data_IF_124530529495
#
_entry.id   IF_124530529495
#
_cell.length_a   1.000
_cell.length_b   1.000
_cell.length_c   1.000
_cell.angle_alpha   90.00
_cell.angle_beta   90.00
_cell.angle_gamma   90.00
#
_symmetry.space_group_name_H-M   'P 1'
#
loop_
_entity.id
_entity.type
_entity.pdbx_description
1 polymer ?
#
# COMPACT_ATOMS: atom_id res chain seq x y z
N UNK A 1 -6.90 -23.63 -4.08
CA UNK A 1 -7.85 -23.17 -4.95
C UNK A 1 -7.77 -21.72 -5.03
N UNK A 2 -7.46 -21.08 -3.93
CA UNK A 2 -7.02 -19.55 -4.14
C UNK A 2 -6.31 -19.15 -5.05
N UNK A 3 -5.47 -19.88 -5.52
CA UNK A 3 -4.39 -19.72 -6.73
C UNK A 3 -5.35 -19.53 -8.13
N UNK A 4 -6.34 -20.95 -8.47
CA UNK A 4 -6.67 -20.50 -9.67
C UNK A 4 -7.83 -19.27 -9.52
N UNK A 5 -8.36 -18.93 -8.84
CA UNK A 5 -9.21 -17.97 -8.69
C UNK A 5 -8.98 -16.66 -8.96
N UNK A 6 -7.65 -16.54 -8.34
CA UNK A 6 -6.65 -14.91 -8.56
C UNK A 6 -6.03 -15.20 -10.16
N UNK A 7 -5.59 -16.22 -10.75
CA UNK A 7 -5.86 -16.74 -11.96
C UNK A 7 -6.63 -16.06 -12.86
N UNK A 8 -7.73 -16.56 -12.57
CA UNK A 8 -8.91 -16.18 -13.78
C UNK A 8 -9.03 -14.82 -13.37
N UNK A 9 -9.64 -14.57 -12.13
CA UNK A 9 -10.21 -12.81 -11.71
C UNK A 9 -8.64 -12.11 -12.70
N UNK A 10 -7.19 -12.24 -12.30
CA UNK A 10 -6.46 -11.33 -13.30
C UNK A 10 -6.43 -11.34 -14.88
N UNK A 11 -7.01 -12.40 -15.43
CA UNK A 11 -7.21 -12.59 -16.56
C UNK A 11 -8.50 -11.82 -16.94
N UNK A 12 -9.50 -11.77 -16.06
CA UNK A 12 -10.60 -11.14 -16.67
C UNK A 12 -10.45 -9.58 -16.49
N UNK A 13 -9.69 -8.75 -15.62
CA UNK A 13 -9.05 -8.15 -15.17
C UNK A 13 -8.46 -7.46 -16.04
N UNK A 14 -7.28 -8.06 -16.09
CA UNK A 14 -6.14 -7.39 -17.43
C UNK A 14 -5.71 -8.19 -18.57
N UNK A 15 -6.42 -9.08 -18.45
CA UNK A 15 -6.52 -9.32 -20.24
C UNK A 15 -5.40 -11.01 -20.22
N UNK A 16 -5.80 -11.78 -21.78
CA UNK A 16 -5.65 -12.91 -21.79
C UNK A 16 -3.93 -12.75 -21.68
N UNK A 17 -3.18 -12.00 -21.48
CA UNK A 17 -1.55 -12.26 -21.71
C UNK A 17 -1.32 -12.19 -20.20
N UNK A 18 -1.78 -12.77 -18.96
CA UNK A 18 -1.64 -13.34 -17.61
C UNK A 18 -1.68 -14.41 -17.89
N UNK A 19 -0.29 -14.82 -17.60
CA UNK A 19 -0.27 -16.11 -17.23
C UNK A 19 0.60 -16.77 -15.90
N UNK A 20 0.80 -17.37 -15.33
CA UNK A 20 1.18 -17.79 -14.35
C UNK A 20 2.62 -17.79 -14.58
N UNK A 21 3.56 -17.02 -13.91
CA UNK A 21 5.00 -17.63 -14.30
C UNK A 21 5.49 -18.18 -12.79
N UNK A 22 4.77 -18.24 -11.54
CA UNK A 22 5.26 -18.89 -10.61
C UNK A 22 4.14 -19.19 -9.32
N UNK A 23 3.99 -20.20 -8.75
CA UNK A 23 3.41 -19.82 -7.26
C UNK A 23 4.31 -20.83 -5.82
N UNK A 24 3.58 -20.00 -5.26
CA UNK A 24 4.14 -20.91 -3.51
C UNK A 24 2.39 -20.59 -2.80
N UNK A 25 2.42 -21.58 -2.40
CA UNK A 25 0.95 -21.84 -1.07
C UNK A 25 1.51 -22.53 -0.29
N UNK A 26 0.86 -21.74 0.95
CA UNK A 26 1.72 -22.19 2.53
C UNK A 26 0.12 -21.92 3.29
N UNK A 27 -0.29 -22.54 4.43
CA UNK A 27 -0.91 -22.23 5.05
C UNK A 27 -1.12 -21.03 5.70
N UNK A 28 0.13 -19.72 5.87
CA UNK A 28 -0.54 -18.65 6.10
C UNK A 28 -0.54 -17.55 4.88
N UNK A 29 -0.09 -17.85 3.37
CA UNK A 29 -0.20 -17.34 2.35
C UNK A 29 -0.13 -17.81 1.40
N UNK A 30 -0.90 -16.99 0.15
CA UNK A 30 -0.79 -17.32 -1.58
C UNK A 30 -0.18 -16.44 -2.03
N UNK A 31 1.04 -16.99 -2.72
CA UNK A 31 1.96 -16.12 -3.63
C UNK A 31 1.90 -16.42 -4.75
N UNK A 32 1.59 -15.42 -6.07
CA UNK A 32 1.57 -15.99 -7.22
C UNK A 32 2.46 -14.50 -7.81
N UNK A 33 3.41 -15.66 -8.78
CA UNK A 33 3.88 -14.53 -9.81
C UNK A 33 2.87 -15.11 -11.35
N UNK A 34 2.96 -13.74 -12.16
CA UNK A 34 2.28 -13.75 -13.25
C UNK A 34 2.96 -12.28 -14.30
N UNK A 35 3.18 -12.77 -15.63
CA UNK A 35 3.20 -11.77 -16.52
C UNK A 35 2.14 -10.34 -16.76
N UNK A 36 2.88 -9.74 -16.38
CA UNK A 36 2.62 -8.10 -16.75
C UNK A 36 3.56 -7.11 -17.10
N UNK A 37 3.06 -6.49 -17.82
CA UNK A 37 4.15 -5.05 -17.96
C UNK A 37 4.16 -3.81 -17.30
N UNK A 38 2.83 -3.53 -16.16
CA UNK A 38 3.21 -2.56 -15.36
C UNK A 38 2.01 -2.80 -13.83
N UNK A 39 3.02 -1.82 -13.25
CA UNK A 39 2.20 -2.25 -11.79
C UNK A 39 0.25 -1.79 -12.42
N UNK A 40 0.02 -2.97 -11.31
CA UNK A 40 -1.80 -2.78 -10.99
C UNK A 40 -1.75 -1.42 -10.24
N UNK A 41 -3.41 -0.80 -11.19
CA UNK A 41 -3.64 0.17 -9.95
C UNK A 41 -4.57 -0.31 -8.74
N UNK A 42 -4.79 1.06 -8.23
CA UNK A 42 -5.83 0.29 -6.73
C UNK A 42 -7.19 0.13 -7.35
N UNK A 43 -7.56 0.39 -8.43
CA UNK A 43 -8.97 0.09 -8.74
C UNK A 43 -8.82 -1.91 -9.45
N UNK A 44 -7.74 -2.17 -10.23
CA UNK A 44 -7.17 -3.49 -10.65
C UNK A 44 -7.78 -4.18 -9.91
N UNK A 45 -6.73 -4.18 -8.33
CA UNK A 45 -6.64 -4.90 -7.48
C UNK A 45 -7.72 -4.99 -6.43
N UNK A 46 -8.87 -3.96 -6.14
CA UNK A 46 -9.95 -4.03 -5.47
C UNK A 46 -10.90 -4.85 -6.50
N UNK A 47 -11.22 -4.57 -7.89
CA UNK A 47 -11.92 -5.56 -8.87
C UNK A 47 -11.27 -6.76 -8.91
N UNK A 48 -10.24 -7.10 -8.64
CA UNK A 48 -9.59 -8.69 -8.79
C UNK A 48 -10.01 -9.38 -7.62
N UNK A 49 -9.82 -8.42 -6.17
CA UNK A 49 -10.31 -9.20 -4.79
C UNK A 49 -11.24 -8.93 -4.76
N UNK A 50 -12.24 -8.16 -5.42
CA UNK A 50 -13.65 -8.39 -5.49
C UNK A 50 -14.45 -9.94 -6.12
N UNK A 51 -13.99 -9.93 -7.66
CA UNK A 51 -14.27 -10.89 -8.06
C UNK A 51 -13.95 -12.72 -7.53
N UNK A 52 -12.76 -12.31 -6.98
CA UNK A 52 -12.34 -13.95 -6.39
C UNK A 52 -13.15 -13.82 -5.05
N UNK A 53 -13.63 -12.74 -4.35
CA UNK A 53 -14.39 -13.00 -3.29
C UNK A 53 -15.62 -13.47 -3.47
N UNK A 54 -16.18 -13.00 -4.55
CA UNK A 54 -17.81 -12.86 -4.89
C UNK A 54 -17.67 -14.78 -5.32
N UNK A 55 -16.68 -15.25 -5.97
CA UNK A 55 -16.57 -16.52 -6.46
C UNK A 55 -16.55 -17.67 -5.08
N UNK A 56 -15.62 -16.74 -3.50
CA UNK A 56 -15.57 -17.85 -2.91
C UNK A 56 -17.33 -17.69 -2.12
N UNK A 57 -17.30 -16.47 -2.30
CA UNK A 57 -18.73 -16.44 -1.80
C UNK A 57 -20.30 -17.31 -2.55
N UNK A 58 -20.06 -17.50 -3.74
CA UNK A 58 -21.13 -18.12 -4.40
C UNK A 58 -20.86 -19.91 -4.56
N UNK A 59 -20.15 -20.26 -3.13
CA UNK A 59 -19.76 -20.98 -2.55
C UNK A 59 -20.02 -22.57 -3.63
N UNK A 60 -18.90 -22.12 -4.59
CA UNK A 60 -19.13 -22.95 -5.70
C UNK A 60 -18.53 -23.86 -5.63
N UNK A 61 -18.88 -25.58 -6.00
CA UNK A 61 -18.14 -26.50 -5.77
C UNK A 61 -16.99 -26.87 -7.15
N UNK A 62 -15.82 -27.77 -6.25
CA UNK A 62 -14.42 -27.67 -6.73
C UNK A 62 -14.54 -28.76 -7.60
N UNK A 63 -14.57 -29.20 -8.93
CA UNK A 63 -14.33 -30.65 -8.92
C UNK A 63 -12.53 -31.22 -9.96
N UNK A 64 -12.93 -32.28 -9.20
CA UNK A 64 -11.27 -32.95 -10.23
C UNK A 64 -11.76 -34.36 -10.81
N UNK A 65 -10.62 -33.97 -12.20
CA UNK A 65 -11.59 -35.04 -13.25
C UNK A 65 -9.99 -35.72 -13.33
N UNK A 66 -9.65 -36.62 -13.89
CA UNK A 66 -8.76 -37.09 -14.87
C UNK A 66 -9.54 -37.68 -16.50
N UNK A 67 -8.59 -37.05 -17.11
CA UNK A 67 -9.34 -37.14 -18.50
C UNK A 67 -7.86 -37.03 -19.69
N UNK A 68 -8.40 -37.79 -20.37
CA UNK A 68 -7.23 -37.82 -22.14
C UNK A 68 -6.94 -36.09 -21.83
N UNK A 69 -5.86 -35.94 -22.48
CA UNK A 69 -5.62 -34.40 -22.64
C UNK A 69 -5.99 -33.84 -23.86
N UNK A 70 -6.42 -34.71 -24.75
CA UNK A 70 -7.21 -33.72 -25.85
C UNK A 70 -8.53 -33.25 -25.85
N UNK A 71 -9.25 -34.02 -24.37
CA UNK A 71 -10.82 -33.74 -24.05
C UNK A 71 -10.54 -32.72 -22.85
N UNK A 72 -9.38 -32.64 -22.44
CA UNK A 72 -9.51 -31.88 -21.30
C UNK A 72 -8.96 -30.38 -21.82
N UNK A 73 -8.30 -30.15 -22.94
CA UNK A 73 -7.69 -29.12 -23.97
C UNK A 73 -9.29 -28.51 -24.70
N UNK A 74 -10.11 -29.46 -25.18
CA UNK A 74 -11.37 -28.96 -25.28
C UNK A 74 -12.54 -28.18 -24.81
N UNK A 75 -12.35 -28.38 -23.42
CA UNK A 75 -12.99 -28.25 -22.30
C UNK A 75 -12.45 -26.60 -22.08
N UNK A 76 -11.61 -26.04 -22.62
CA UNK A 76 -10.10 -25.08 -22.33
C UNK A 76 -9.67 -25.17 -21.08
N UNK A 77 -9.45 -26.18 -20.76
CA UNK A 77 -8.70 -26.12 -19.54
C UNK A 77 -7.07 -25.77 -19.99
N UNK A 78 -6.51 -25.04 -18.65
CA UNK A 78 -5.38 -23.85 -19.14
C UNK A 78 -4.40 -25.17 -18.36
N UNK A 79 -3.36 -24.99 -19.21
CA UNK A 79 -2.16 -25.76 -19.02
C UNK A 79 -0.94 -24.49 -18.59
N UNK A 80 -0.61 -25.30 -17.57
CA UNK A 80 1.28 -24.64 -17.08
C UNK A 80 2.28 -24.50 -17.96
N UNK A 81 2.64 -22.96 -18.52
CA UNK A 81 3.29 -22.77 -19.58
C UNK A 81 4.85 -23.97 -19.40
N UNK A 82 5.45 -24.45 -20.53
CA UNK A 82 6.62 -25.28 -19.94
C UNK A 82 6.45 -26.44 -19.48
N UNK A 83 5.44 -27.23 -19.15
CA UNK A 83 5.40 -28.03 -18.04
C UNK A 83 4.85 -29.25 -19.59
N UNK A 84 5.46 -30.69 -19.33
CA UNK A 84 5.18 -31.93 -20.21
C UNK A 84 4.09 -32.13 -19.51
N UNK A 85 3.05 -32.54 -20.24
CA UNK A 85 1.91 -33.37 -19.78
C UNK A 85 1.91 -34.96 -20.10
N UNK A 86 1.51 -35.90 -19.32
CA UNK A 86 1.02 -37.18 -20.07
C UNK A 86 -0.27 -37.29 -20.67
N UNK A 87 -0.81 -38.18 -21.43
CA UNK A 87 -1.81 -38.63 -22.17
C UNK A 87 -2.73 -38.70 -21.25
N UNK A 88 -2.80 -38.63 -20.37
CA UNK A 88 -4.40 -38.14 -19.28
C UNK A 88 -3.63 -37.32 -18.15
N UNK A 89 -4.30 -36.10 -17.91
CA UNK A 89 -4.51 -34.87 -17.06
C UNK A 89 -5.37 -34.98 -15.80
N UNK A 90 -4.73 -34.36 -14.66
CA UNK A 90 -5.85 -34.14 -13.75
C UNK A 90 -6.25 -32.68 -13.92
N UNK A 91 -7.41 -32.67 -14.19
CA UNK A 91 -8.01 -31.16 -14.01
C UNK A 91 -8.95 -30.47 -12.95
N UNK A 92 -8.59 -29.84 -12.52
CA UNK A 92 -9.71 -28.67 -11.17
C UNK A 92 -10.51 -27.72 -12.18
N UNK A 93 -11.55 -27.92 -11.59
CA UNK A 93 -12.79 -27.51 -12.39
C UNK A 93 -13.54 -26.45 -11.20
N UNK A 94 -13.30 -25.18 -11.42
CA UNK A 94 -14.79 -23.90 -10.45
C UNK A 94 -15.48 -23.68 -11.71
N UNK A 95 -16.51 -24.59 -11.41
CA UNK A 95 -17.55 -24.12 -12.77
C UNK A 95 -16.46 -23.78 -13.97
N UNK A 96 -17.24 -22.89 -14.92
CA UNK A 96 -16.47 -22.30 -15.94
C UNK A 96 -15.48 -21.25 -15.77
N UNK A 97 -15.32 -21.09 -14.64
CA UNK A 97 -14.44 -19.60 -14.00
C UNK A 97 -13.30 -19.85 -14.00
N UNK A 98 -12.99 -21.13 -13.92
CA UNK A 98 -10.90 -21.75 -13.92
C UNK A 98 -11.50 -23.17 -14.02
N UNK A 99 -10.73 -23.66 -15.17
CA UNK A 99 -10.27 -25.07 -15.38
C UNK A 99 -8.98 -25.28 -16.15
N UNK A 100 -8.27 -25.89 -14.75
CA UNK A 100 -7.06 -25.87 -15.23
C UNK A 100 -6.09 -27.36 -14.77
N UNK A 101 -5.00 -27.62 -15.44
CA UNK A 101 -4.07 -28.71 -15.55
C UNK A 101 -3.76 -28.39 -13.87
N UNK A 102 -3.71 -29.06 -12.74
CA UNK A 102 -3.18 -29.11 -11.86
C UNK A 102 -3.54 -30.42 -10.60
N UNK A 103 -2.03 -30.87 -10.05
CA UNK A 103 -1.49 -31.74 -9.42
C UNK A 103 -1.91 -31.83 -8.35
N UNK A 104 -1.84 -30.07 -7.48
CA UNK A 104 -2.08 -30.20 -6.16
C UNK A 104 -3.57 -30.11 -5.30
N UNK A 105 -3.18 -29.98 -4.62
CA UNK A 105 -4.94 -30.80 -3.45
C UNK A 105 -5.59 -28.82 -3.29
N UNK A 106 -6.75 -29.03 -3.25
CA UNK A 106 -7.65 -28.34 -3.55
C UNK A 106 -9.28 -28.25 -2.49
N UNK A 107 -9.93 -27.28 -1.89
CA UNK A 107 -11.11 -28.19 -0.90
C UNK A 107 -12.10 -28.37 -2.24
N UNK A 108 -12.85 -28.63 -1.67
CA UNK A 108 -14.46 -29.43 -2.73
C UNK A 108 -15.03 -27.98 -2.61
N UNK A 109 -14.96 -27.03 -1.95
CA UNK A 109 -16.19 -25.85 -2.22
C UNK A 109 -15.44 -25.03 -2.07
N UNK A 110 -15.90 -23.35 -2.93
CA UNK A 110 -14.88 -22.34 -2.43
C UNK A 110 -15.07 -21.32 -2.02
N UNK A 111 -16.57 -21.63 -0.86
CA UNK A 111 -16.50 -21.24 0.81
C UNK A 111 -15.26 -21.59 1.69
N UNK A 112 -15.21 -22.47 1.84
CA UNK A 112 -14.10 -23.12 2.66
C UNK A 112 -13.07 -22.01 2.53
N UNK A 113 -12.17 -21.80 1.67
CA UNK A 113 -11.23 -20.60 1.23
C UNK A 113 -11.65 -19.20 2.49
N UNK A 114 -12.86 -19.21 2.64
CA UNK A 114 -13.32 -18.13 3.35
C UNK A 114 -13.28 -16.64 2.84
N UNK A 115 -12.90 -15.87 3.60
CA UNK A 115 -12.29 -14.40 2.80
C UNK A 115 -10.93 -14.26 1.91
N UNK A 116 -11.01 -13.53 0.70
CA UNK A 116 -9.25 -13.18 0.13
C UNK A 116 -8.79 -11.90 0.23
N UNK A 117 -8.11 -11.82 0.29
CA UNK A 117 -6.93 -10.43 0.11
C UNK A 117 -5.38 -10.14 0.22
N UNK A 118 -5.80 -9.60 -1.24
CA UNK A 118 -4.37 -9.11 -1.53
C UNK A 118 -3.20 -8.40 -0.16
N UNK A 119 -2.46 -8.75 -0.17
CA UNK A 119 -1.36 -8.13 1.35
C UNK A 119 -0.34 -6.87 0.26
N UNK A 120 -0.23 -7.73 -0.75
CA UNK A 120 0.86 -6.66 -1.67
C UNK A 120 1.09 -7.13 -3.59
N UNK A 121 1.12 -6.15 -4.06
CA UNK A 121 1.28 -6.15 -5.15
C UNK A 121 2.90 -5.67 -5.99
N UNK A 122 3.82 -6.21 -6.41
CA UNK A 122 5.36 -5.70 -7.04
C UNK A 122 5.96 -6.36 -8.00
N UNK A 123 6.78 -5.84 -8.23
CA UNK A 123 7.54 -6.39 -9.31
C UNK A 123 8.64 -7.11 -8.90
N UNK A 124 8.74 -8.41 -9.57
CA UNK A 124 9.93 -9.41 -9.54
C UNK A 124 10.79 -9.51 -10.34
N UNK A 125 10.23 -9.33 -11.35
CA UNK A 125 11.14 -9.46 -13.00
C UNK A 125 10.95 -8.47 -13.68
N UNK A 126 11.72 -8.46 -15.13
CA UNK A 126 11.22 -7.63 -16.18
C UNK A 126 10.15 -8.60 -16.44
N UNK A 127 8.97 -7.95 -16.93
CA UNK A 127 7.66 -8.47 -17.37
C UNK A 127 6.91 -9.46 -16.20
N UNK A 128 6.94 -9.50 -15.34
CA UNK A 128 6.40 -10.43 -14.21
C UNK A 128 6.34 -10.16 -12.93
N UNK A 129 4.69 -9.55 -12.30
CA UNK A 129 4.54 -9.73 -11.58
C UNK A 129 4.04 -9.90 -10.27
N UNK A 130 4.12 -9.81 -8.67
CA UNK A 130 3.89 -10.80 -7.59
C UNK A 130 3.06 -10.16 -6.57
N UNK A 131 1.69 -10.90 -6.61
CA UNK A 131 0.98 -10.81 -5.64
C UNK A 131 1.00 -11.60 -4.35
N UNK A 132 1.31 -11.12 -2.96
CA UNK A 132 0.97 -11.73 -2.18
C UNK A 132 -0.40 -11.66 -1.62
N UNK A 133 -0.80 -12.98 -1.05
CA UNK A 133 -2.22 -12.47 -0.63
C UNK A 133 -3.13 -13.49 0.48
N UNK A 134 -3.75 -13.45 1.59
CA UNK A 134 -4.33 -14.35 2.40
C UNK A 134 -5.81 -15.04 2.27
N UNK A 135 -6.33 -15.91 2.83
CA UNK A 135 -7.67 -16.47 3.00
C UNK A 135 -8.05 -16.99 4.37
N UNK A 136 -9.47 -16.85 4.49
CA UNK A 136 -9.55 -17.31 5.70
C UNK A 136 -9.45 -16.27 7.25
N UNK A 137 -8.63 -17.34 7.97
CA UNK A 137 -8.54 -16.40 9.05
C UNK A 137 -7.37 -14.88 9.02
N UNK A 138 -6.38 -15.55 8.12
CA UNK A 138 -5.78 -14.86 7.66
C UNK A 138 -5.98 -13.25 6.98
N UNK A 139 -7.07 -13.32 6.48
CA UNK A 139 -7.96 -11.69 7.03
C UNK A 139 -8.52 -11.04 7.52
N UNK A 140 -9.26 -11.91 8.48
CA UNK A 140 -9.29 -11.42 9.97
C UNK A 140 -7.97 -10.69 10.34
N UNK A 141 -7.09 -11.69 10.80
CA UNK A 141 -6.30 -10.86 11.27
C UNK A 141 -5.53 -9.65 10.74
N UNK A 142 -5.40 -9.65 9.54
CA UNK A 142 -5.10 -8.22 8.91
C UNK A 142 -5.94 -6.92 9.13
N UNK A 143 -7.39 -7.24 9.38
CA UNK A 143 -8.80 -6.57 10.30
C UNK A 143 -8.18 -5.86 11.24
N UNK A 144 -8.13 -6.88 12.34
CA UNK A 144 -7.72 -6.69 13.57
C UNK A 144 -6.40 -6.33 13.89
N UNK A 145 -5.54 -6.22 12.95
CA UNK A 145 -4.12 -5.39 13.00
C UNK A 145 -4.44 -4.15 12.74
N UNK A 146 -5.09 -3.76 11.62
CA UNK A 146 -5.38 -2.48 11.17
C UNK A 146 -6.24 -1.75 12.48
N UNK A 147 -7.27 -2.36 12.67
CA UNK A 147 -8.55 -2.03 13.47
C UNK A 147 -7.27 -1.36 14.80
N UNK A 148 -6.56 -2.36 15.51
CA UNK A 148 -5.86 -2.16 16.78
C UNK A 148 -4.39 -0.46 16.27
N UNK A 149 -4.17 -0.65 15.03
CA UNK A 149 -3.38 0.52 14.64
C UNK A 149 -4.16 1.70 14.35
N UNK A 150 -5.34 1.92 14.03
CA UNK A 150 -6.62 2.95 14.11
C UNK A 150 -6.19 3.68 15.51
N UNK A 151 -6.87 2.55 16.57
CA UNK A 151 -7.29 2.89 17.75
C UNK A 151 -6.07 3.71 18.50
N UNK A 152 -4.97 2.82 18.22
CA UNK A 152 -3.58 3.70 19.03
C UNK A 152 -3.24 5.11 18.39
N UNK A 153 -3.62 5.20 17.01
CA UNK A 153 -3.83 6.72 16.63
C UNK A 153 -4.35 7.39 17.14
N UNK A 154 -5.68 7.01 17.21
CA UNK A 154 -6.67 7.74 18.00
C UNK A 154 -6.99 7.87 19.50
N UNK A 155 -6.29 7.07 20.06
CA UNK A 155 -5.56 7.52 21.43
C UNK A 155 -3.94 8.47 21.59
N UNK A 156 -3.73 8.47 20.63
CA UNK A 156 -2.84 9.12 20.81
C UNK A 156 -3.38 11.12 20.72
N UNK A 157 -3.78 11.03 19.86
CA UNK A 157 -4.40 11.82 19.08
C UNK A 157 -6.13 12.85 20.28
N UNK A 158 -5.71 11.89 21.37
CA UNK A 158 -7.12 11.78 22.59
C UNK A 158 -8.42 11.65 21.77
N UNK A 159 -8.75 10.89 20.84
CA UNK A 159 -10.13 10.78 20.61
C UNK A 159 -11.04 9.35 21.52
N UNK A 160 -11.96 9.72 21.52
CA UNK A 160 -12.73 8.88 21.65
C UNK A 160 -13.38 7.80 20.97
N UNK A 161 -13.57 8.08 19.46
CA UNK A 161 -13.91 7.61 18.53
C UNK A 161 -12.92 7.56 17.07
N UNK A 162 -12.71 5.83 16.86
CA UNK A 162 -11.75 6.13 15.53
C UNK A 162 -12.40 6.83 14.49
N UNK A 163 -13.37 7.00 14.25
CA UNK A 163 -14.28 7.41 12.89
C UNK A 163 -13.84 9.12 13.01
N UNK A 164 -13.14 9.60 14.21
CA UNK A 164 -12.76 11.29 13.81
C UNK A 164 -11.11 11.52 13.86
N UNK A 165 -10.93 10.86 13.43
CA UNK A 165 -9.02 10.22 13.24
C UNK A 165 -8.81 11.15 12.06
N UNK A 166 -9.61 11.10 11.06
CA UNK A 166 -8.90 11.73 9.55
C UNK A 166 -9.14 13.29 9.84
N UNK A 167 -10.47 13.73 10.46
CA UNK A 167 -10.72 15.06 10.76
C UNK A 167 -9.44 15.87 11.30
N UNK A 168 -9.54 14.86 12.90
CA UNK A 168 -8.34 15.36 13.54
C UNK A 168 -6.94 15.34 13.22
N UNK A 169 -6.69 15.01 12.31
CA UNK A 169 -5.61 14.36 11.61
C UNK A 169 -5.17 15.92 11.48
N UNK A 170 -6.32 16.09 10.12
CA UNK A 170 -6.30 17.73 9.41
C UNK A 170 -6.56 18.61 10.08
N UNK A 171 -6.79 18.70 11.61
CA UNK A 171 -6.99 19.63 12.59
C UNK A 171 -5.62 19.94 12.60
N UNK A 172 -5.11 19.23 13.23
CA UNK A 172 -3.53 19.41 14.36
C UNK A 172 -2.56 19.54 13.32
N UNK A 173 -2.98 19.18 11.61
CA UNK A 173 -1.97 20.19 10.39
C UNK A 173 -1.92 21.06 10.12
N UNK A 174 -3.51 21.75 10.62
CA UNK A 174 -3.82 23.09 10.34
C UNK A 174 -2.95 23.60 11.36
N UNK A 175 -4.01 23.44 12.59
CA UNK A 175 -2.60 24.01 14.30
C UNK A 175 -1.45 24.14 14.02
N UNK A 176 -0.80 23.17 13.85
CA UNK A 176 0.97 22.88 13.61
C UNK A 176 1.53 24.07 12.52
N UNK A 177 0.56 23.87 11.62
CA UNK A 177 1.11 25.53 10.88
C UNK A 177 0.69 27.31 10.93
N UNK A 178 -0.40 27.03 11.67
CA UNK A 178 -0.39 28.14 12.21
C UNK A 178 0.38 28.64 13.42
N UNK A 179 1.05 27.46 14.45
CA UNK A 179 1.73 27.45 15.28
C UNK A 179 3.05 27.96 15.08
N UNK A 180 3.75 27.70 13.90
CA UNK A 180 5.00 27.77 12.69
C UNK A 180 4.57 29.24 12.60
N UNK A 181 3.88 29.43 11.77
CA UNK A 181 3.75 30.77 11.12
C UNK A 181 3.81 31.90 12.82
N UNK A 182 3.19 31.72 13.92
CA UNK A 182 3.26 32.57 14.87
C UNK A 182 4.41 32.51 15.78
N UNK A 183 5.20 31.65 15.68
CA UNK A 183 6.77 31.12 16.15
C UNK A 183 7.75 32.06 14.91
N UNK A 184 7.68 31.84 13.93
CA UNK A 184 7.92 32.80 12.86
C UNK A 184 7.83 34.28 13.34
N UNK A 185 6.36 34.80 13.15
CA UNK A 185 6.59 36.17 13.28
C UNK A 185 7.16 36.43 14.99
N UNK A 186 6.94 35.88 15.84
CA UNK A 186 7.47 36.35 17.17
C UNK A 186 9.09 35.83 17.26
N UNK A 187 9.77 35.45 16.54
CA UNK A 187 11.38 35.36 16.10
C UNK A 187 11.57 36.97 15.28
N UNK A 188 10.74 37.23 14.15
CA UNK A 188 10.81 38.55 13.98
C UNK A 188 10.41 39.23 14.44
N UNK A 189 9.85 39.33 15.48
CA UNK A 189 9.74 40.87 16.55
C UNK A 189 10.92 40.99 17.62
N UNK A 190 11.38 39.63 18.44
CA UNK A 190 12.19 39.78 18.98
C UNK A 190 13.35 39.69 18.46
N UNK A 191 14.00 39.63 17.11
CA UNK A 191 15.01 40.31 15.94
C UNK A 191 14.68 41.66 16.19
N UNK A 192 13.80 42.48 15.80
CA UNK A 192 13.33 43.79 15.88
C UNK A 192 14.06 44.25 16.73
N UNK A 193 12.98 43.58 17.75
CA UNK A 193 13.86 44.26 19.61
C UNK A 193 15.27 44.24 19.63
N UNK A 194 16.23 43.20 19.34
CA UNK A 194 17.21 43.24 19.56
C UNK A 194 17.90 44.17 18.81
N UNK A 195 17.48 44.17 17.86
CA UNK A 195 17.94 45.34 16.76
C UNK A 195 18.13 46.82 17.42
N UNK A 196 16.50 47.35 17.39
CA UNK A 196 16.33 48.44 18.47
C UNK A 196 17.27 48.72 19.36
N UNK A 197 17.35 47.46 20.35
CA UNK A 197 18.22 47.58 21.40
C UNK A 197 20.22 48.09 21.12
N UNK A 198 20.17 47.04 20.04
CA UNK A 198 21.39 47.52 19.82
C UNK A 198 21.78 48.74 18.77
N UNK A 199 20.64 49.90 18.11
CA UNK A 199 21.09 50.91 18.05
C UNK A 199 21.18 52.06 19.29
N UNK A 200 20.31 51.94 20.73
CA UNK A 200 20.78 52.51 21.49
C UNK A 200 21.81 52.49 22.15
N UNK A 201 22.86 51.10 22.11
CA UNK A 201 24.31 51.42 22.59
C UNK A 201 25.25 51.64 21.63
N UNK A 202 24.89 53.41 20.74
CA UNK A 202 26.02 53.46 19.49
C UNK A 202 27.62 54.19 20.60
N UNK A 203 28.18 53.62 20.12
CA UNK A 203 29.88 54.02 20.55
C UNK A 203 30.56 54.83 19.39
N UNK A 204 30.95 56.12 20.14
CA UNK A 204 31.79 56.51 18.63
C UNK A 204 33.04 56.74 18.98
N UNK A 205 33.91 55.78 18.05
CA UNK A 205 35.62 55.76 18.43
C UNK A 205 35.99 56.56 17.08
N UNK A 206 37.02 57.65 17.30
CA UNK A 206 37.69 58.18 16.46
C UNK A 206 36.59 59.16 15.20
N UNK A 207 35.76 59.67 15.73
CA UNK A 207 34.59 59.92 14.75
C UNK A 207 33.92 59.05 14.00
N UNK A 208 34.01 57.52 14.08
CA UNK A 208 33.09 56.50 13.93
C UNK A 208 31.88 55.89 14.16
N UNK A 209 31.03 56.56 13.75
CA UNK A 209 30.08 55.44 14.90
C UNK A 209 30.23 53.66 14.47
N UNK A 210 29.98 52.90 15.68
CA UNK A 210 30.28 51.47 15.84
C UNK A 210 29.05 50.96 16.94
N UNK A 211 28.75 50.07 16.17
CA UNK A 211 27.43 49.25 17.07
C UNK A 211 27.96 47.96 17.18
N UNK A 212 28.27 47.64 18.88
CA UNK A 212 28.25 46.41 19.05
C UNK A 212 27.21 45.74 19.44
N UNK A 213 27.09 44.88 19.16
CA UNK A 213 25.50 44.06 19.68
C UNK A 213 26.21 41.93 20.17
N UNK A 214 25.64 41.60 20.84
CA UNK A 214 25.39 40.18 20.91
C UNK A 214 24.03 39.16 20.82
N UNK A 215 23.91 38.81 19.45
CA UNK A 215 22.65 38.46 18.89
C UNK A 215 22.46 36.91 19.57
N UNK A 216 21.57 36.33 20.60
CA UNK A 216 21.36 35.03 20.42
C UNK A 216 20.21 34.31 19.81
N UNK A 217 20.41 33.20 19.16
CA UNK A 217 19.53 32.31 18.66
C UNK A 217 18.68 32.82 17.40
N UNK A 218 19.76 33.57 16.19
CA UNK A 218 19.88 33.94 15.08
C UNK A 218 20.01 33.26 14.36
N UNK A 219 20.12 33.10 13.27
CA UNK A 219 20.49 32.67 11.74
C UNK A 219 21.02 32.97 10.41
N UNK A 220 21.85 33.11 9.74
CA UNK A 220 22.75 33.27 8.91
C UNK A 220 21.70 34.73 8.17
N UNK A 221 20.23 33.89 7.66
CA UNK A 221 19.55 34.96 6.96
C UNK A 221 18.93 36.05 7.31
N UNK A 222 18.54 35.89 9.00
CA UNK A 222 18.04 36.92 9.87
C UNK A 222 19.40 37.79 9.91
N UNK A 223 20.45 37.68 10.23
CA UNK A 223 21.62 38.45 10.84
C UNK A 223 22.10 39.06 8.92
N UNK A 224 22.03 38.72 7.78
CA UNK A 224 22.04 39.40 6.47
C UNK A 224 20.55 40.60 6.78
N UNK A 225 19.36 40.44 6.57
CA UNK A 225 18.65 41.42 6.77
C UNK A 225 18.40 42.20 7.94
N UNK A 226 19.09 41.88 9.18
CA UNK A 226 19.54 42.92 10.26
C UNK A 226 20.71 43.64 9.88
N UNK A 227 21.87 43.11 8.92
CA UNK A 227 22.92 43.74 8.14
C UNK A 227 22.17 45.39 7.41
N UNK A 228 21.21 44.45 6.70
CA UNK A 228 20.51 45.48 5.58
C UNK A 228 19.36 46.99 6.01
N UNK A 229 19.48 46.64 7.70
CA UNK A 229 18.35 47.65 7.98
C UNK A 229 19.46 48.47 8.73
N UNK A 230 20.35 48.09 9.12
CA UNK A 230 21.78 48.91 9.87
C UNK A 230 22.69 50.08 8.95
N UNK A 231 22.53 50.06 8.04
CA UNK A 231 23.28 50.42 6.63
C UNK A 231 22.32 51.33 6.15
#
# INVERSE_FOLDING_TARGET
>A
TAAHLLQAALREVLGDHVHQAGQLVTPQSCRFDFSHFSAMTKEEIQKVEQLVNEKILAAIPVTTESLPIAEARKRGAMALFGEKYGDVVRVVSVSDFSVEFCGGTHVDNTAKLGLFRIVSENSVASGVRRIEAVTGTGVLQLLDAAQLEMQQAAHALKLGNVSELAERCTSVMAELKEKDRARESLNQKISDAQIEAAFNNVNEVKGVKVISAMLNGVNPQMLRKMGDRIK
#
